data_IF_225537103971
#
_entry.id   IF_225537103971
#
_cell.length_a   1.000
_cell.length_b   1.000
_cell.length_c   1.000
_cell.angle_alpha   90.00
_cell.angle_beta   90.00
_cell.angle_gamma   90.00
#
_symmetry.space_group_name_H-M   'P 1'
#
loop_
_entity.id
_entity.type
_entity.pdbx_description
1 polymer ?
#
# COMPACT_ATOMS: atom_id res chain seq x y z
N UNK A 1 -34.99 -5.21 16.41
CA UNK A 1 -33.66 -5.11 15.61
C UNK A 1 -32.70 -6.36 16.13
N UNK A 2 -32.51 -7.17 15.41
CA UNK A 2 -32.10 -8.36 15.83
C UNK A 2 -30.42 -7.67 15.47
N UNK A 3 -29.74 -7.63 16.42
CA UNK A 3 -28.55 -7.82 16.59
C UNK A 3 -27.69 -8.69 15.91
N UNK A 4 -26.91 -8.04 14.61
CA UNK A 4 -26.19 -9.09 13.57
C UNK A 4 -24.90 -9.63 14.46
N UNK A 5 -24.47 -10.45 15.09
CA UNK A 5 -23.45 -11.12 15.81
C UNK A 5 -22.99 -11.40 14.31
N UNK A 6 -22.00 -10.46 14.35
CA UNK A 6 -20.84 -10.71 13.18
C UNK A 6 -20.07 -11.86 13.97
N UNK A 7 -20.06 -13.17 13.21
CA UNK A 7 -19.77 -13.85 13.28
C UNK A 7 -17.69 -13.74 13.17
N UNK A 8 -17.22 -14.15 14.22
CA UNK A 8 -15.85 -14.21 14.84
C UNK A 8 -14.70 -14.42 14.12
N UNK A 9 -14.26 -13.91 13.50
CA UNK A 9 -13.17 -14.17 12.51
C UNK A 9 -12.37 -15.11 13.00
N UNK A 10 -12.27 -16.68 13.07
CA UNK A 10 -11.43 -17.54 13.01
C UNK A 10 -9.71 -17.41 12.71
N UNK A 11 -9.62 -16.61 11.64
CA UNK A 11 -8.18 -16.68 10.79
C UNK A 11 -7.46 -15.38 11.39
N UNK A 12 -8.09 -14.19 12.18
CA UNK A 12 -7.49 -12.88 12.56
C UNK A 12 -6.41 -12.84 13.03
N UNK A 13 -6.12 -13.98 13.62
CA UNK A 13 -4.80 -14.77 14.25
C UNK A 13 -3.40 -14.43 13.31
N UNK A 14 -4.16 -14.97 11.97
CA UNK A 14 -2.73 -15.02 11.21
C UNK A 14 -2.27 -13.50 10.73
N UNK A 15 -2.98 -12.70 11.25
CA UNK A 15 -2.06 -11.10 10.50
C UNK A 15 -2.04 -10.35 11.98
N UNK A 16 -2.03 -10.79 13.24
CA UNK A 16 -1.39 -10.72 13.98
C UNK A 16 -0.05 -9.88 14.02
N UNK A 17 0.27 -8.81 14.72
CA UNK A 17 1.59 -8.05 14.71
C UNK A 17 1.92 -7.28 12.89
N UNK A 18 0.93 -7.31 12.60
CA UNK A 18 1.09 -6.61 10.90
C UNK A 18 1.41 -5.24 11.72
N UNK A 19 2.34 -4.85 10.50
CA UNK A 19 2.48 -3.28 10.75
C UNK A 19 1.65 -2.21 10.59
N UNK A 20 1.66 -0.51 11.00
CA UNK A 20 0.91 -0.11 10.42
C UNK A 20 0.58 0.03 9.06
N UNK A 21 -0.43 -0.05 8.58
CA UNK A 21 -1.43 -0.16 7.19
C UNK A 21 -1.29 1.30 7.12
N UNK A 22 -1.06 1.87 5.73
CA UNK A 22 -1.21 3.39 5.32
C UNK A 22 -2.38 2.80 3.63
N UNK A 23 -3.27 2.92 3.75
CA UNK A 23 -4.04 2.48 2.79
C UNK A 23 -4.88 3.84 1.85
N UNK A 24 -4.22 4.10 0.60
CA UNK A 24 -5.08 4.90 -0.43
C UNK A 24 -6.48 4.62 -0.78
N UNK A 25 -7.07 6.15 -0.87
CA UNK A 25 -8.02 6.04 -1.17
C UNK A 25 -8.66 7.79 -1.35
N UNK A 26 -9.27 7.78 -2.40
CA UNK A 26 -9.53 8.85 -3.17
C UNK A 26 -10.89 9.42 -2.27
N UNK A 27 -11.14 10.70 -1.94
CA UNK A 27 -12.31 11.21 -1.38
C UNK A 27 -13.25 11.21 -2.12
N UNK A 28 -13.52 10.91 -3.34
CA UNK A 28 -14.88 10.96 -3.79
C UNK A 28 -15.25 9.47 -3.96
N UNK A 29 -14.81 8.34 -3.46
CA UNK A 29 -14.91 6.96 -3.31
C UNK A 29 -15.07 6.88 -1.93
N UNK A 30 -15.92 7.08 -0.69
CA UNK A 30 -16.34 6.62 0.12
C UNK A 30 -17.13 5.12 0.50
N UNK A 31 -17.56 4.38 -0.98
CA UNK A 31 -17.65 3.31 -0.77
C UNK A 31 -16.73 2.30 -0.67
N UNK A 32 -15.50 2.09 -1.38
CA UNK A 32 -13.80 1.46 -1.25
C UNK A 32 -13.43 1.96 0.16
N UNK A 33 -13.73 3.04 0.27
CA UNK A 33 -13.07 3.53 2.11
C UNK A 33 -14.32 2.67 3.33
N UNK A 34 -15.57 2.39 2.88
CA UNK A 34 -15.99 1.63 4.11
C UNK A 34 -15.91 0.34 3.56
N UNK A 35 -15.41 -0.50 2.44
CA UNK A 35 -15.39 -1.76 1.91
C UNK A 35 -13.83 -2.02 2.90
N UNK A 36 -12.28 -0.84 2.74
CA UNK A 36 -11.65 -1.31 3.05
C UNK A 36 -11.64 -1.02 4.94
N UNK A 37 -12.40 -0.63 5.66
CA UNK A 37 -12.51 -0.11 6.80
C UNK A 37 -12.73 -1.66 7.56
N UNK A 38 -14.36 -2.00 6.75
CA UNK A 38 -15.28 -3.33 7.01
C UNK A 38 -14.05 -4.44 7.35
N UNK A 39 -13.25 -4.38 6.31
CA UNK A 39 -12.27 -5.64 6.91
C UNK A 39 -11.45 -5.17 7.30
N UNK A 40 -10.76 -4.02 7.53
CA UNK A 40 -9.88 -3.88 8.63
C UNK A 40 -10.50 -4.59 9.98
N UNK A 41 -11.27 -4.53 10.46
CA UNK A 41 -12.66 -4.53 11.34
C UNK A 41 -12.90 -5.78 11.81
N UNK A 42 -13.01 -6.88 10.24
CA UNK A 42 -13.46 -8.13 10.24
C UNK A 42 -12.01 -8.70 10.49
N UNK A 43 -10.99 -8.43 10.06
CA UNK A 43 -9.80 -9.16 10.30
C UNK A 43 -8.98 -8.54 11.97
N UNK A 44 -9.84 -7.42 12.40
CA UNK A 44 -9.35 -7.35 14.07
C UNK A 44 -7.65 -6.79 13.77
N UNK A 45 -7.45 -6.09 12.56
CA UNK A 45 -6.38 -4.85 12.27
C UNK A 45 -6.86 -3.38 12.93
N UNK A 46 -6.89 -2.89 13.70
CA UNK A 46 -6.96 -1.59 14.37
C UNK A 46 -5.52 -0.32 14.30
N UNK A 47 -4.17 -0.78 13.35
CA UNK A 47 -3.03 0.21 13.24
C UNK A 47 -3.46 0.55 11.74
N UNK A 48 -4.46 1.77 11.49
CA UNK A 48 -4.29 2.11 10.21
C UNK A 48 -4.65 3.16 9.69
N UNK A 49 -4.12 4.11 8.76
CA UNK A 49 -3.97 5.48 8.28
C UNK A 49 -4.72 5.40 7.20
N UNK A 50 -5.62 6.10 6.78
CA UNK A 50 -5.96 6.45 5.52
C UNK A 50 -5.67 7.74 4.86
N UNK A 51 -5.00 7.45 3.27
CA UNK A 51 -4.38 8.46 3.10
C UNK A 51 -5.24 8.96 1.57
N UNK A 52 -5.89 10.50 1.87
CA UNK A 52 -6.32 10.92 0.63
C UNK A 52 -5.45 11.35 -0.37
N UNK A 53 -6.28 10.25 -1.59
CA UNK A 53 -5.08 10.08 -2.81
C UNK A 53 -5.46 11.49 -3.36
N UNK A 54 -4.41 11.49 -4.70
CA UNK A 54 -4.50 13.01 -6.02
C UNK A 54 -5.31 12.13 -6.88
N UNK A 55 -6.31 12.97 -7.11
CA UNK A 55 -6.93 12.32 -8.86
C UNK A 55 -6.26 12.91 -9.53
N UNK A 56 -5.32 12.56 -10.51
CA UNK A 56 -4.71 13.04 -11.12
C UNK A 56 -5.55 13.01 -13.15
N UNK A 57 -6.86 12.85 -12.52
CA UNK A 57 -7.98 13.45 -13.89
C UNK A 57 -8.61 14.31 -13.63
N UNK A 58 -8.96 14.53 -12.15
CA UNK A 58 -9.44 16.41 -11.79
C UNK A 58 -8.81 17.52 -11.55
N UNK A 59 -7.50 16.83 -9.85
CA UNK A 59 -6.63 17.45 -9.47
C UNK A 59 -5.73 18.26 -10.71
N UNK A 60 -5.60 19.40 -10.21
CA UNK A 60 -4.54 20.08 -10.64
C UNK A 60 -3.09 20.08 -9.85
N UNK A 61 -2.10 19.22 -10.30
CA UNK A 61 -1.27 18.94 -9.95
C UNK A 61 -0.11 19.54 -9.57
N UNK A 62 -0.08 20.85 -10.17
CA UNK A 62 0.88 21.63 -10.66
C UNK A 62 1.76 21.93 -9.35
N UNK A 63 0.78 22.49 -8.03
CA UNK A 63 1.58 22.75 -6.47
C UNK A 63 2.08 21.82 -6.22
N UNK A 64 1.96 20.22 -7.00
CA UNK A 64 2.57 18.79 -6.14
C UNK A 64 3.58 18.34 -6.84
N UNK A 65 3.59 18.68 -8.12
CA UNK A 65 4.86 18.57 -8.83
C UNK A 65 5.63 19.70 -8.87
N UNK A 66 7.09 18.98 -9.18
CA UNK A 66 8.03 19.81 -9.36
C UNK A 66 8.53 19.23 -10.99
N UNK A 67 8.48 20.40 -11.76
CA UNK A 67 8.66 20.03 -13.23
C UNK A 67 7.95 19.33 -13.83
N UNK A 68 8.67 18.74 -14.97
CA UNK A 68 7.76 17.79 -15.88
C UNK A 68 7.70 15.94 -15.51
N UNK A 69 7.01 15.15 -15.89
CA UNK A 69 6.64 14.19 -15.53
C UNK A 69 6.77 13.48 -17.06
N UNK A 70 7.27 12.10 -16.73
CA UNK A 70 7.61 11.03 -18.46
C UNK A 70 6.24 11.12 -18.86
N UNK A 71 6.45 11.62 -20.50
CA UNK A 71 5.26 11.74 -21.30
C UNK A 71 4.46 10.44 -21.68
N UNK A 72 4.92 9.31 -21.47
CA UNK A 72 4.16 8.04 -21.18
C UNK A 72 3.11 7.78 -20.19
N UNK A 73 3.31 8.81 -19.07
CA UNK A 73 2.44 8.45 -17.89
C UNK A 73 1.13 9.21 -18.30
N UNK A 74 0.46 8.28 -18.05
CA UNK A 74 -1.07 9.15 -18.13
C UNK A 74 -1.22 10.12 -16.82
N UNK A 75 -2.71 10.78 -16.71
CA UNK A 75 -2.55 11.88 -15.58
C UNK A 75 -3.21 10.50 -14.14
N UNK A 76 -4.30 9.62 -14.86
CA UNK A 76 -4.46 8.53 -13.37
C UNK A 76 -2.74 8.20 -12.81
N UNK A 77 -2.43 7.26 -13.72
CA UNK A 77 -0.56 7.38 -13.10
C UNK A 77 -0.11 8.32 -12.43
N UNK A 78 -0.25 9.28 -13.01
CA UNK A 78 0.48 10.31 -12.14
C UNK A 78 0.04 10.78 -10.64
N UNK A 79 -1.34 11.19 -10.57
CA UNK A 79 -1.94 10.65 -9.04
C UNK A 79 -1.74 9.33 -8.74
N UNK A 80 -1.41 8.63 -8.74
CA UNK A 80 -1.32 7.04 -8.17
C UNK A 80 -0.20 7.33 -7.78
N UNK A 81 0.92 7.63 -8.83
CA UNK A 81 2.51 7.74 -7.59
C UNK A 81 2.67 8.23 -7.44
N UNK A 82 1.73 9.72 -7.20
CA UNK A 82 2.27 10.48 -6.14
C UNK A 82 1.43 10.58 -4.94
N UNK A 83 0.15 9.76 -5.04
CA UNK A 83 -0.24 9.51 -3.46
C UNK A 83 0.47 8.19 -2.74
N UNK A 84 1.44 7.23 -3.72
CA UNK A 84 2.02 6.28 -3.50
C UNK A 84 3.36 7.01 -2.50
N UNK A 85 4.10 8.44 -3.22
CA UNK A 85 4.92 8.93 -2.53
C UNK A 85 4.45 9.73 -0.67
N UNK A 86 3.06 10.28 -1.38
CA UNK A 86 2.70 10.87 0.00
C UNK A 86 2.36 10.28 1.15
N UNK A 87 2.30 9.05 0.83
CA UNK A 87 1.50 8.16 1.77
C UNK A 87 2.61 7.20 2.70
N UNK A 88 3.69 6.98 1.63
CA UNK A 88 5.56 6.89 2.00
C UNK A 88 5.56 8.29 2.96
N UNK A 89 5.59 9.43 2.55
CA UNK A 89 6.10 10.89 3.01
C UNK A 89 5.21 10.77 4.42
N UNK A 90 3.84 10.33 4.49
CA UNK A 90 3.55 10.54 5.70
C UNK A 90 3.85 9.75 6.72
N UNK A 91 4.09 8.10 6.43
CA UNK A 91 4.24 7.29 7.72
C UNK A 91 5.47 7.33 8.00
N UNK A 92 7.05 7.87 7.39
CA UNK A 92 8.17 8.35 7.27
C UNK A 92 8.29 9.19 8.30
N UNK A 93 7.49 10.00 8.05
CA UNK A 93 7.17 11.57 9.36
C UNK A 93 6.55 11.48 10.67
N UNK A 94 5.45 10.76 10.56
CA UNK A 94 4.45 10.31 11.47
C UNK A 94 4.72 9.09 12.52
N UNK A 95 5.46 8.26 12.11
CA UNK A 95 6.20 6.57 12.89
C UNK A 95 7.04 6.35 12.72
N UNK A 96 7.35 6.01 14.02
CA UNK A 96 8.85 5.23 14.36
C UNK A 96 8.72 3.96 13.92
N UNK A 97 7.67 3.04 13.33
CA UNK A 97 7.73 1.53 12.77
C UNK A 97 8.82 1.55 11.81
N UNK A 98 9.49 0.37 11.88
CA UNK A 98 11.08 0.32 10.99
C UNK A 98 10.36 0.00 9.26
N UNK A 99 9.00 -0.65 9.48
CA UNK A 99 8.39 -0.94 8.57
C UNK A 99 6.75 -0.43 8.07
N UNK A 100 6.53 -0.36 7.18
CA UNK A 100 5.01 -0.43 7.16
C UNK A 100 4.27 -0.98 5.43
N UNK A 101 3.19 -0.94 6.00
CA UNK A 101 2.39 -1.73 4.51
C UNK A 101 1.54 -0.03 3.85
N UNK A 102 1.53 -0.34 2.71
CA UNK A 102 1.27 0.00 1.81
C UNK A 102 0.10 -0.11 1.14
N UNK A 103 -1.30 0.10 0.75
CA UNK A 103 -2.46 -0.36 -0.17
C UNK A 103 -2.97 0.63 -0.70
N UNK A 104 -3.84 0.04 -2.09
CA UNK A 104 -4.39 0.88 -2.46
C UNK A 104 -6.08 0.49 -1.91
N UNK A 105 -7.42 0.68 -1.83
CA UNK A 105 -8.43 0.74 -1.95
C UNK A 105 -9.31 -0.11 -2.23
N UNK A 106 -8.63 -1.02 -3.30
CA UNK A 106 -9.44 -2.22 -3.61
C UNK A 106 -8.38 -3.63 -3.32
N UNK A 107 -7.66 -4.02 -1.94
CA UNK A 107 -7.41 -5.37 -1.68
C UNK A 107 -8.48 -5.48 -1.20
N UNK A 108 -8.08 -7.01 -1.32
CA UNK A 108 -9.53 -8.21 -0.90
C UNK A 108 -8.60 -8.99 0.39
N UNK A 109 -8.70 -8.60 1.42
CA UNK A 109 -8.01 -9.85 2.08
C UNK A 109 -8.60 -11.41 2.51
N UNK A 110 -9.27 -11.80 1.77
CA UNK A 110 -10.04 -13.00 2.42
C UNK A 110 -9.37 -13.46 1.46
N UNK A 111 -8.59 -14.06 1.26
CA UNK A 111 -7.22 -15.05 0.64
C UNK A 111 -6.85 -15.14 2.05
N UNK A 112 -5.99 -14.51 2.83
CA UNK A 112 -5.82 -14.73 4.29
C UNK A 112 -6.27 -15.96 4.81
N UNK A 113 -7.47 -16.22 4.99
CA UNK A 113 -8.37 -17.11 5.08
C UNK A 113 -7.77 -18.75 4.62
N UNK A 114 -6.66 -18.74 4.06
CA UNK A 114 -6.13 -20.19 3.15
C UNK A 114 -4.97 -20.18 3.61
N UNK A 115 -4.07 -19.21 4.51
CA UNK A 115 -3.11 -19.15 4.12
C UNK A 115 -2.64 -20.22 5.62
N UNK A 116 -1.38 -21.15 5.36
CA UNK A 116 -1.07 -22.04 6.21
C UNK A 116 -0.02 -21.61 7.13
N UNK A 117 -0.02 -20.35 6.65
CA UNK A 117 1.15 -19.22 8.18
C UNK A 117 0.93 -18.29 8.50
N UNK A 118 1.30 -18.08 9.52
CA UNK A 118 0.99 -16.47 10.26
C UNK A 118 1.86 -14.90 9.37
N UNK A 119 1.49 -14.16 9.64
CA UNK A 119 2.30 -13.01 9.20
C UNK A 119 3.69 -12.99 9.86
N UNK A 120 4.03 -13.57 11.30
CA UNK A 120 5.26 -13.52 11.87
C UNK A 120 5.94 -14.79 11.06
N UNK A 121 5.36 -16.02 10.49
CA UNK A 121 6.09 -17.04 10.21
C UNK A 121 6.57 -16.42 8.28
N UNK A 122 6.06 -15.51 7.53
CA UNK A 122 6.28 -15.00 6.99
C UNK A 122 7.50 -13.87 7.19
N UNK A 123 7.67 -12.67 7.98
CA UNK A 123 8.32 -12.41 8.29
C UNK A 123 9.91 -12.90 8.59
N UNK A 124 9.78 -14.09 9.28
CA UNK A 124 10.87 -14.75 9.50
C UNK A 124 11.22 -15.50 8.62
N UNK A 125 10.72 -15.48 7.20
CA UNK A 125 10.84 -15.91 5.80
C UNK A 125 11.76 -15.10 4.64
N UNK A 126 11.29 -13.77 5.29
CA UNK A 126 12.16 -13.26 4.05
C UNK A 126 13.86 -12.63 4.13
N UNK A 127 14.26 -12.77 3.42
CA UNK A 127 15.98 -11.68 3.80
C UNK A 127 16.29 -10.96 4.19
N UNK A 128 17.31 -11.09 5.03
CA UNK A 128 17.00 -10.00 5.59
C UNK A 128 17.70 -8.84 5.52
N UNK A 129 17.87 -8.48 3.98
CA UNK A 129 18.23 -7.71 3.40
C UNK A 129 17.32 -6.64 2.40
N UNK A 130 15.41 -7.01 2.91
CA UNK A 130 15.03 -6.68 2.18
C UNK A 130 14.64 -5.09 2.09
N UNK A 131 14.34 -4.64 0.89
CA UNK A 131 14.15 -3.09 0.85
C UNK A 131 12.39 -2.82 0.93
N UNK A 132 11.83 -3.88 -0.37
CA UNK A 132 10.35 -3.39 -0.44
C UNK A 132 9.87 -5.34 -0.91
N UNK A 133 8.85 -5.31 -0.35
CA UNK A 133 8.51 -6.94 -0.45
C UNK A 133 6.84 -6.50 -1.50
N UNK A 134 6.66 -6.94 -2.28
CA UNK A 134 4.98 -6.60 -3.03
C UNK A 134 4.57 -7.94 -2.74
N UNK A 135 3.19 -7.66 -2.63
CA UNK A 135 2.58 -9.18 -1.19
C UNK A 135 0.98 -8.72 -2.73
N UNK A 136 1.12 -8.14 -3.47
CA UNK A 136 0.02 -8.24 -4.34
C UNK A 136 0.31 -7.68 -6.00
N UNK A 137 0.32 -9.21 -6.61
CA UNK A 137 1.13 -8.57 -8.39
C UNK A 137 -0.71 -8.99 -9.34
N UNK A 138 -0.57 -7.89 -10.42
CA UNK A 138 -1.45 -9.16 -11.12
C UNK A 138 -0.83 -10.20 -11.95
N UNK A 139 -2.06 -10.84 -11.88
CA UNK A 139 -1.72 -12.00 -12.34
C UNK A 139 -2.62 -12.53 -13.05
N UNK A 140 -2.80 -12.58 -13.92
CA UNK A 140 -4.04 -13.52 -14.85
C UNK A 140 -3.90 -14.92 -14.82
N UNK A 141 -3.06 -16.19 -14.21
CA UNK A 141 -2.82 -17.17 -14.98
C UNK A 141 -3.30 -18.16 -13.57
N UNK A 142 -2.68 -17.93 -12.22
CA UNK A 142 -2.79 -18.56 -11.08
C UNK A 142 -2.34 -18.39 -9.97
N UNK A 143 -2.91 -18.08 -9.08
CA UNK A 143 -2.64 -17.91 -7.21
C UNK A 143 -1.41 -18.67 -6.81
N UNK A 144 -0.38 -18.04 -6.62
CA UNK A 144 0.92 -18.70 -5.94
C UNK A 144 1.41 -17.67 -4.90
N UNK A 145 1.18 -18.55 -3.87
CA UNK A 145 2.27 -17.67 -2.30
C UNK A 145 3.53 -18.08 -2.36
N UNK A 146 4.50 -17.35 -3.39
CA UNK A 146 5.89 -17.60 -3.64
C UNK A 146 6.53 -16.68 -3.82
N UNK A 147 7.60 -16.85 -2.35
CA UNK A 147 8.97 -15.66 -2.42
C UNK A 147 9.49 -15.70 -4.12
N UNK A 148 9.78 -14.72 -3.93
CA UNK A 148 10.94 -14.70 -5.36
C UNK A 148 11.37 -13.46 -5.35
N UNK A 149 12.52 -12.82 -6.40
CA UNK A 149 13.08 -11.80 -6.77
C UNK A 149 11.74 -11.10 -7.79
N UNK A 150 11.50 -9.77 -7.66
CA UNK A 150 10.53 -8.90 -8.13
C UNK A 150 11.34 -9.04 -9.87
N UNK A 151 10.64 -9.01 -10.84
CA UNK A 151 10.52 -9.27 -12.32
C UNK A 151 9.77 -8.34 -13.02
N UNK A 152 10.76 -7.74 -14.01
CA UNK A 152 10.62 -6.87 -14.63
C UNK A 152 8.95 -6.38 -14.91
N UNK A 153 7.99 -7.87 -15.05
CA UNK A 153 6.43 -8.05 -15.54
C UNK A 153 6.02 -8.22 -14.13
N UNK A 154 6.66 -8.24 -13.13
CA UNK A 154 5.56 -8.02 -11.60
C UNK A 154 4.94 -6.75 -11.30
N UNK A 155 4.31 -6.16 -12.16
CA UNK A 155 3.53 -4.92 -12.30
C UNK A 155 2.22 -5.04 -11.32
N UNK A 156 2.37 -4.05 -10.19
CA UNK A 156 1.21 -3.67 -9.17
C UNK A 156 1.64 -2.88 -7.98
N UNK A 157 0.88 -2.09 -7.50
CA UNK A 157 1.50 -1.19 -6.44
C UNK A 157 0.41 -1.46 -5.49
N UNK A 158 -0.68 -2.30 -5.94
CA UNK A 158 -1.92 -2.41 -5.50
C UNK A 158 -1.17 -3.05 -3.50
N UNK A 159 -0.83 -3.93 -3.15
CA UNK A 159 -0.67 -3.27 -1.72
C UNK A 159 1.52 -4.05 -1.63
N UNK A 160 2.03 -3.47 -0.78
CA UNK A 160 3.35 -3.75 -0.72
C UNK A 160 4.30 -3.30 0.88
N UNK A 161 5.01 -4.05 1.44
CA UNK A 161 5.70 -3.49 2.62
C UNK A 161 6.66 -3.05 2.28
N UNK A 162 7.01 -1.56 2.63
CA UNK A 162 8.21 -0.87 2.61
C UNK A 162 9.22 -0.43 3.79
N UNK A 163 10.64 -1.00 3.43
CA UNK A 163 11.35 -0.72 5.05
C UNK A 163 11.95 0.71 5.01
N UNK A 164 12.01 1.54 6.57
CA UNK A 164 12.27 2.84 6.30
C UNK A 164 13.31 3.40 5.96
N UNK A 165 14.92 2.72 5.38
CA UNK A 165 15.39 2.79 4.76
C UNK A 165 15.20 3.15 3.27
N UNK A 166 14.77 2.13 2.75
CA UNK A 166 13.83 2.57 1.58
C UNK A 166 13.25 3.59 0.99
N UNK A 167 12.50 3.76 2.23
CA UNK A 167 11.35 5.19 2.09
C UNK A 167 12.30 6.74 2.11
N UNK A 168 13.14 6.23 3.07
CA UNK A 168 14.27 7.59 3.00
C UNK A 168 14.91 8.13 1.42
N UNK A 169 15.61 6.03 0.82
CA UNK A 169 15.94 6.53 -0.44
C UNK A 169 14.98 7.33 -1.40
N UNK A 170 13.86 7.01 -1.71
CA UNK A 170 12.68 7.17 -2.43
C UNK A 170 12.51 8.49 -2.13
N UNK A 171 11.79 8.74 -0.66
CA UNK A 171 11.72 10.32 -0.47
C UNK A 171 12.84 11.70 -1.04
N UNK A 172 14.34 10.89 -0.44
CA UNK A 172 15.74 11.85 -0.80
C UNK A 172 15.88 11.66 -2.29
N UNK A 173 15.38 11.07 -3.44
CA UNK A 173 15.33 10.86 -4.33
C UNK A 173 13.80 11.89 -5.72
N UNK A 174 12.73 11.62 -4.88
CA UNK A 174 11.63 11.84 -5.72
C UNK A 174 11.23 13.47 -4.62
N UNK A 175 11.36 13.46 -3.42
CA UNK A 175 10.81 14.97 -3.01
C UNK A 175 11.83 15.90 -2.99
N UNK A 176 11.35 17.25 -3.42
CA UNK A 176 11.76 18.00 -3.41
C UNK A 176 11.25 19.75 -2.99
N UNK A 177 11.64 20.18 -1.59
CA UNK A 177 11.05 21.47 -1.29
C UNK A 177 9.26 21.05 -0.99
N UNK A 178 8.76 20.17 -0.63
CA UNK A 178 7.13 19.56 -0.56
C UNK A 178 6.57 19.17 -1.71
N UNK A 179 7.61 19.31 -3.06
CA UNK A 179 6.89 18.49 -4.10
C UNK A 179 7.49 17.48 -4.60
N UNK A 180 6.66 16.79 -5.34
CA UNK A 180 7.38 15.06 -5.92
C UNK A 180 7.93 15.61 -7.18
N UNK A 181 8.86 14.85 -7.69
CA UNK A 181 9.83 14.98 -9.01
C UNK A 181 9.88 13.42 -9.07
N UNK A 182 9.10 13.82 -10.57
CA UNK A 182 8.63 12.06 -11.47
C UNK A 182 9.97 12.12 -12.86
N UNK A 183 10.52 12.61 -13.26
CA UNK A 183 10.97 13.25 -14.16
C UNK A 183 12.58 11.71 -14.66
N UNK A 184 12.61 10.98 -13.65
CA UNK A 184 13.86 10.46 -14.06
C UNK A 184 13.29 9.01 -13.81
N UNK A 185 12.12 8.51 -14.49
CA UNK A 185 12.31 7.05 -14.11
C UNK A 185 11.51 6.57 -12.76
N UNK A 186 9.91 6.96 -11.93
CA UNK A 186 9.64 6.72 -10.99
C UNK A 186 9.10 4.87 -11.35
#
# INVERSE_FOLDING_TARGET
METLVLEKNKSAYKLQNIPPIYYINLDGEPERKIYMESQFKYWEIENYTRISAYDGRDDDLSDIIKGTYPVNMTSGEVGCTTSHLKAIKHWYETSDSSYALIMEDDIDLDLVKFWNFTWKDFMRGLPYDWDVVQLAIICTGSIHVKLHKRFVNDFSTACYMINRHHAEKLLKFHERNGKYKLDNGA
#
